data_IF_960389702849
#
_entry.id   IF_960389702849
#
_cell.length_a   1.000
_cell.length_b   1.000
_cell.length_c   1.000
_cell.angle_alpha   90.00
_cell.angle_beta   90.00
_cell.angle_gamma   90.00
#
_symmetry.space_group_name_H-M   'P 1'
#
loop_
_entity.id
_entity.type
_entity.pdbx_description
1 polymer ?
#
# COMPACT_ATOMS: atom_id res chain seq x y z
N UNK A 1 31.25 -3.84 -7.67
CA UNK A 1 30.15 -5.00 -7.67
C UNK A 1 28.73 -4.36 -6.36
N UNK A 2 27.69 -4.33 -6.62
CA UNK A 2 26.48 -4.18 -6.38
C UNK A 2 26.10 -5.15 -5.50
N UNK A 3 26.08 -5.55 -3.96
CA UNK A 3 25.89 -6.95 -2.74
C UNK A 3 24.54 -6.40 -2.84
N UNK A 4 23.12 -6.66 -3.89
CA UNK A 4 22.17 -7.41 -3.78
C UNK A 4 21.67 -7.83 -1.84
N UNK A 5 20.80 -7.11 -0.83
CA UNK A 5 20.79 -7.34 0.40
C UNK A 5 19.57 -8.38 0.31
N UNK A 6 19.75 -9.76 0.84
CA UNK A 6 18.74 -10.38 0.67
C UNK A 6 17.38 -10.44 1.53
N UNK A 7 17.96 -9.38 2.78
CA UNK A 7 16.77 -9.35 3.63
C UNK A 7 16.42 -7.88 4.12
N UNK A 8 15.07 -7.19 4.29
CA UNK A 8 14.78 -5.97 4.45
C UNK A 8 15.49 -5.46 5.76
N UNK A 9 16.28 -4.15 5.39
CA UNK A 9 17.08 -3.63 7.02
C UNK A 9 16.28 -3.45 7.84
N UNK A 10 14.62 -3.16 8.22
CA UNK A 10 14.13 -2.97 9.21
C UNK A 10 13.87 -4.44 10.18
N UNK A 11 13.83 -5.64 9.52
CA UNK A 11 13.83 -7.09 10.23
C UNK A 11 15.36 -7.03 10.76
N UNK A 12 16.24 -6.66 10.20
CA UNK A 12 17.62 -7.12 10.52
C UNK A 12 17.98 -6.01 11.81
N UNK A 13 17.59 -6.06 13.09
CA UNK A 13 17.52 -4.96 14.01
C UNK A 13 18.94 -5.37 14.84
N UNK A 14 19.50 -6.08 14.99
CA UNK A 14 20.71 -6.74 15.69
C UNK A 14 21.66 -7.67 14.73
N UNK A 15 22.69 -7.90 15.05
CA UNK A 15 23.31 -8.76 14.35
C UNK A 15 23.19 -11.06 14.44
N UNK A 16 22.38 -11.03 15.52
CA UNK A 16 22.20 -12.10 16.40
C UNK A 16 20.35 -12.39 15.37
N UNK A 17 19.41 -11.61 15.64
CA UNK A 17 18.49 -11.66 14.83
C UNK A 17 18.79 -11.87 13.25
N UNK A 18 19.94 -11.21 12.60
CA UNK A 18 20.29 -11.61 11.28
C UNK A 18 20.59 -12.51 10.81
N UNK A 19 21.85 -13.35 12.05
CA UNK A 19 22.35 -14.40 11.74
C UNK A 19 21.04 -15.78 12.03
N UNK A 20 20.07 -15.49 12.82
CA UNK A 20 18.90 -16.61 13.10
C UNK A 20 18.12 -16.59 11.63
N UNK A 21 18.08 -15.20 11.39
CA UNK A 21 16.82 -15.18 9.92
C UNK A 21 17.99 -16.41 8.90
N UNK A 22 18.92 -15.58 8.81
CA UNK A 22 20.29 -16.14 7.68
C UNK A 22 20.48 -17.55 7.51
N UNK A 23 20.45 -18.28 9.16
CA UNK A 23 20.04 -19.83 9.27
C UNK A 23 18.73 -20.43 9.01
N UNK A 24 17.75 -19.72 8.83
CA UNK A 24 16.26 -20.09 8.36
C UNK A 24 16.36 -20.27 6.91
N UNK A 25 16.96 -19.09 6.38
CA UNK A 25 16.86 -18.86 4.98
C UNK A 25 18.10 -19.95 4.24
N UNK A 26 19.48 -20.10 4.71
CA UNK A 26 19.83 -21.52 4.66
C UNK A 26 19.03 -22.79 4.45
N UNK A 27 18.32 -23.55 5.23
CA UNK A 27 17.64 -24.62 5.84
C UNK A 27 16.65 -24.44 4.53
N UNK A 28 15.81 -23.29 4.75
CA UNK A 28 15.31 -23.48 3.31
C UNK A 28 15.81 -23.90 1.68
N UNK A 29 17.01 -22.59 1.47
CA UNK A 29 17.70 -23.00 0.26
C UNK A 29 18.10 -24.69 -0.06
N UNK A 30 18.50 -25.45 1.17
CA UNK A 30 18.97 -26.48 1.07
C UNK A 30 17.88 -27.80 0.96
N UNK A 31 16.85 -27.42 1.22
CA UNK A 31 15.46 -28.13 1.04
C UNK A 31 14.95 -27.63 -0.46
N UNK A 32 15.28 -26.63 -1.27
CA UNK A 32 14.36 -26.43 -2.30
C UNK A 32 15.98 -26.74 -3.45
N UNK A 33 16.68 -27.87 -3.07
CA UNK A 33 18.18 -27.23 -3.99
C UNK A 33 17.70 -28.78 -5.21
N UNK A 34 18.21 -27.74 -6.31
CA UNK A 34 17.45 -28.60 -7.60
C UNK A 34 16.46 -28.24 -7.96
N UNK A 35 15.35 -27.12 -7.70
CA UNK A 35 14.40 -26.24 -7.95
C UNK A 35 14.77 -25.55 -8.96
N UNK A 36 14.17 -25.47 -10.50
CA UNK A 36 14.36 -24.46 -11.34
C UNK A 36 13.98 -23.10 -10.83
N UNK A 37 14.91 -22.17 -11.62
CA UNK A 37 15.26 -21.05 -10.94
C UNK A 37 13.90 -19.99 -11.63
N UNK A 38 12.78 -20.58 -12.58
CA UNK A 38 11.69 -19.58 -13.05
C UNK A 38 10.59 -20.08 -11.92
N UNK A 39 10.64 -21.29 -11.79
CA UNK A 39 9.64 -22.27 -10.94
C UNK A 39 9.83 -21.49 -9.34
N UNK A 40 11.21 -21.03 -8.59
CA UNK A 40 11.47 -20.40 -7.79
C UNK A 40 11.19 -19.03 -7.88
N UNK A 41 11.10 -17.92 -8.99
CA UNK A 41 10.56 -16.70 -9.00
C UNK A 41 9.03 -16.76 -8.85
N UNK A 42 8.51 -17.99 -9.87
CA UNK A 42 7.16 -17.23 -10.30
C UNK A 42 6.75 -17.99 -8.52
N UNK A 43 7.16 -18.93 -7.44
CA UNK A 43 6.54 -19.05 -5.94
C UNK A 43 6.97 -17.98 -5.30
N UNK A 44 7.95 -17.22 -5.35
CA UNK A 44 8.16 -15.84 -4.66
C UNK A 44 7.64 -14.88 -5.11
N UNK A 45 7.23 -14.84 -6.30
CA UNK A 45 5.86 -13.56 -6.67
C UNK A 45 4.02 -13.95 -6.00
N UNK A 46 4.10 -15.46 -6.46
CA UNK A 46 2.52 -15.67 -5.60
C UNK A 46 2.38 -15.79 -4.08
N UNK A 47 3.86 -15.97 -3.47
CA UNK A 47 3.75 -15.22 -1.93
C UNK A 47 3.83 -13.88 -1.92
N UNK A 48 4.70 -13.37 -2.10
CA UNK A 48 4.79 -11.68 -2.69
C UNK A 48 3.55 -11.05 -2.60
N UNK A 49 2.96 -11.52 -3.41
CA UNK A 49 1.27 -11.07 -3.91
C UNK A 49 0.07 -11.54 -2.64
N UNK A 50 0.59 -11.85 -1.53
CA UNK A 50 -0.28 -12.20 -0.43
C UNK A 50 -0.10 -11.39 0.57
N UNK A 51 1.10 -10.12 0.56
CA UNK A 51 1.42 -9.33 1.51
C UNK A 51 1.06 -7.98 1.63
N UNK A 52 0.71 -7.68 2.32
CA UNK A 52 -0.21 -5.98 2.87
C UNK A 52 0.96 -4.93 2.22
N UNK A 53 0.05 -4.50 1.17
CA UNK A 53 0.65 -2.97 0.32
C UNK A 53 1.26 -4.11 -1.05
N UNK A 54 1.26 -4.79 -1.21
CA UNK A 54 1.57 -5.36 -2.81
C UNK A 54 0.47 -4.92 -3.66
N UNK A 55 1.17 -4.10 -4.60
CA UNK A 55 0.33 -3.47 -6.03
C UNK A 55 -0.25 -2.53 -5.27
N UNK A 56 -0.37 -1.42 -3.93
CA UNK A 56 -0.90 -0.70 -3.77
C UNK A 56 -0.04 0.60 -4.10
N UNK A 57 -0.70 1.75 -4.79
CA UNK A 57 0.04 2.97 -4.78
C UNK A 57 -0.25 4.13 -3.58
N UNK A 58 0.91 4.71 -2.58
CA UNK A 58 0.48 5.26 -1.54
C UNK A 58 0.71 6.55 -2.54
N UNK A 59 -0.11 8.02 -1.59
CA UNK A 59 -0.23 9.08 -2.14
C UNK A 59 -0.12 10.09 -1.00
N UNK A 60 1.40 10.72 -0.87
CA UNK A 60 1.10 11.23 0.23
C UNK A 60 0.74 12.98 -0.14
N UNK A 61 -0.71 13.32 1.22
CA UNK A 61 -0.84 14.55 1.07
C UNK A 61 -2.36 14.42 1.75
N UNK A 62 -2.69 15.78 1.62
CA UNK A 62 -4.37 16.17 1.99
C UNK A 62 -5.22 16.45 1.11
N UNK A 63 -6.43 15.50 0.93
CA UNK A 63 -7.37 15.82 0.25
C UNK A 63 -7.90 16.55 0.35
N UNK A 64 -8.66 17.51 -0.87
CA UNK A 64 -8.86 18.92 -0.90
C UNK A 64 -10.16 19.25 -1.68
N UNK A 65 -10.42 17.72 -2.57
CA UNK A 65 -11.90 17.59 -3.00
C UNK A 65 -11.93 16.35 -3.84
N UNK A 66 -12.58 15.76 -4.26
CA UNK A 66 -12.64 14.40 -4.82
C UNK A 66 -14.35 14.34 -5.71
N UNK A 67 -13.33 13.42 -7.26
CA UNK A 67 -14.69 14.48 -7.92
C UNK A 67 -14.40 13.32 -8.85
N UNK A 68 -15.99 12.88 -9.27
CA UNK A 68 -16.30 11.88 -10.54
C UNK A 68 -15.74 12.45 -11.77
N UNK A 69 -15.75 12.22 -12.99
CA UNK A 69 -15.58 12.41 -14.08
C UNK A 69 -15.66 11.66 -15.33
N UNK A 70 -16.57 11.50 -16.22
CA UNK A 70 -16.73 9.95 -16.95
C UNK A 70 -16.58 8.98 -16.58
N UNK A 71 -15.25 8.14 -16.42
CA UNK A 71 -15.09 6.66 -16.22
C UNK A 71 -13.88 7.11 -15.11
N UNK A 72 -13.64 8.46 -14.57
CA UNK A 72 -12.27 8.30 -13.92
C UNK A 72 -12.79 9.18 -12.45
N UNK A 73 -11.62 8.79 -11.18
CA UNK A 73 -12.15 9.22 -9.78
C UNK A 73 -10.82 10.34 -10.33
N UNK A 74 -10.99 11.54 -9.78
CA UNK A 74 -10.29 12.82 -9.56
C UNK A 74 -10.55 12.87 -8.37
N UNK A 75 -9.18 12.74 -7.77
CA UNK A 75 -8.68 13.16 -6.15
C UNK A 75 -7.82 14.64 -5.76
N UNK A 76 -8.10 15.64 -5.67
CA UNK A 76 -6.85 16.90 -5.51
C UNK A 76 -6.50 17.02 -4.49
N UNK A 77 -5.61 17.40 -4.31
CA UNK A 77 -4.73 17.44 -3.27
C UNK A 77 -4.70 19.09 -2.84
N UNK A 78 -4.43 19.35 -1.39
CA UNK A 78 -4.21 20.83 -1.14
C UNK A 78 -2.84 21.60 -1.75
N UNK A 79 -2.08 21.29 -2.38
CA UNK A 79 -0.66 21.28 -3.37
C UNK A 79 -0.76 21.61 -4.24
N UNK A 80 -2.32 21.11 -4.80
CA UNK A 80 -2.84 21.33 -6.43
C UNK A 80 -2.20 20.15 -7.13
N UNK A 81 -1.72 18.79 -6.32
CA UNK A 81 -2.22 18.04 -6.72
C UNK A 81 -3.32 17.19 -7.56
N UNK A 82 -3.25 16.37 -8.56
CA UNK A 82 -4.59 16.29 -9.20
C UNK A 82 -4.28 14.51 -9.42
N UNK A 83 -4.60 13.60 -8.78
CA UNK A 83 -4.33 11.93 -8.59
C UNK A 83 -5.74 11.13 -9.64
N UNK A 84 -5.73 10.91 -10.48
CA UNK A 84 -6.62 10.31 -11.41
C UNK A 84 -6.87 8.87 -11.18
N UNK A 85 -7.86 8.26 -10.88
CA UNK A 85 -7.99 6.76 -10.78
C UNK A 85 -9.12 6.57 -12.13
N UNK A 86 -8.87 5.58 -13.02
CA UNK A 86 -9.36 4.97 -14.09
C UNK A 86 -10.62 3.70 -13.52
N UNK A 87 -11.49 3.94 -13.30
CA UNK A 87 -12.73 2.60 -13.06
C UNK A 87 -13.31 2.28 -14.05
N UNK A 88 -13.94 1.01 -13.75
CA UNK A 88 -14.55 0.30 -15.00
C UNK A 88 -15.25 0.80 -16.12
N UNK A 89 -16.46 1.63 -15.44
CA UNK A 89 -17.24 2.30 -16.15
C UNK A 89 -17.66 3.58 -15.48
N UNK A 90 -18.33 4.33 -16.33
CA UNK A 90 -19.16 5.73 -15.44
C UNK A 90 -19.84 5.60 -13.99
N UNK A 91 -20.56 4.53 -14.00
CA UNK A 91 -21.47 4.38 -12.66
C UNK A 91 -20.76 4.05 -11.37
N UNK A 92 -19.45 2.76 -11.77
CA UNK A 92 -18.81 3.09 -10.79
C UNK A 92 -17.97 4.31 -10.31
N UNK A 93 -17.55 5.08 -11.44
CA UNK A 93 -16.82 6.30 -10.56
C UNK A 93 -17.46 7.02 -9.93
N UNK A 94 -19.10 7.37 -10.58
CA UNK A 94 -20.30 8.41 -9.89
C UNK A 94 -20.27 7.46 -8.03
N UNK A 95 -20.68 6.20 -8.46
CA UNK A 95 -20.75 5.87 -6.96
C UNK A 95 -19.32 5.74 -5.65
N UNK A 96 -18.29 5.47 -6.49
CA UNK A 96 -17.04 5.77 -5.67
C UNK A 96 -16.68 6.85 -5.12
N UNK A 97 -17.09 8.01 -5.93
CA UNK A 97 -16.74 9.45 -5.65
C UNK A 97 -17.82 9.54 -4.59
N UNK A 98 -19.30 9.15 -4.61
CA UNK A 98 -20.13 9.87 -3.28
C UNK A 98 -19.72 9.23 -2.03
N UNK A 99 -19.41 7.72 -2.64
CA UNK A 99 -19.37 6.76 -1.18
C UNK A 99 -17.92 7.82 -0.30
N UNK A 100 -16.58 8.01 -1.42
CA UNK A 100 -15.60 8.18 -0.59
C UNK A 100 -15.69 9.71 -0.16
N UNK A 101 -17.02 10.70 -0.49
CA UNK A 101 -17.06 12.26 -0.45
C UNK A 101 -18.05 12.18 0.90
N UNK A 102 -18.86 11.71 1.10
CA UNK A 102 -19.44 10.97 2.19
C UNK A 102 -18.36 10.90 3.53
N UNK A 103 -17.67 9.59 3.23
CA UNK A 103 -16.94 9.31 4.37
C UNK A 103 -15.84 10.76 4.44
N UNK A 104 -15.47 11.41 3.54
CA UNK A 104 -14.37 12.43 3.70
C UNK A 104 -14.91 13.53 4.69
N UNK A 105 -16.75 13.68 4.28
CA UNK A 105 -17.56 15.17 5.30
C UNK A 105 -17.57 14.44 6.73
N UNK A 106 -17.91 13.05 6.46
CA UNK A 106 -18.17 12.46 8.13
C UNK A 106 -16.88 12.63 9.19
N UNK A 107 -15.78 12.13 8.33
CA UNK A 107 -14.14 12.40 8.98
C UNK A 107 -13.97 13.60 9.28
N UNK A 108 -14.59 14.44 8.41
CA UNK A 108 -14.22 15.63 8.57
C UNK A 108 -14.84 16.88 9.33
N UNK A 109 -16.42 16.33 9.45
CA UNK A 109 -17.19 16.97 10.64
C UNK A 109 -17.11 16.26 11.97
N UNK A 110 -16.99 15.13 12.17
CA UNK A 110 -16.61 14.41 13.00
C UNK A 110 -14.94 15.01 13.59
N UNK A 111 -14.25 15.29 12.93
CA UNK A 111 -13.09 16.14 13.46
C UNK A 111 -13.25 17.32 14.22
N UNK A 112 -14.17 17.97 13.50
CA UNK A 112 -14.69 19.68 13.70
C UNK A 112 -15.25 19.34 14.81
N UNK A 113 -16.03 18.27 15.37
CA UNK A 113 -16.50 18.36 16.65
C UNK A 113 -15.69 18.04 17.53
N UNK A 114 -15.27 16.76 17.29
CA UNK A 114 -14.08 16.64 18.54
C UNK A 114 -13.21 18.14 18.93
N UNK A 115 -12.79 18.84 17.80
CA UNK A 115 -11.97 19.90 18.02
C UNK A 115 -12.74 21.26 18.48
N UNK A 116 -14.00 21.28 18.83
CA UNK A 116 -15.19 22.14 19.41
C UNK A 116 -15.95 21.76 20.72
N UNK A 117 -15.46 20.87 21.15
CA UNK A 117 -15.95 20.23 21.82
C UNK A 117 -14.59 20.69 23.45
N UNK A 118 -15.42 21.66 24.36
CA UNK A 118 -14.49 21.85 25.53
C UNK A 118 -13.94 20.85 26.21
N UNK A 119 -12.62 21.16 26.36
CA UNK A 119 -12.03 20.40 27.48
C UNK A 119 -12.74 20.11 28.64
N UNK A 120 -12.83 18.59 29.08
CA UNK A 120 -13.12 18.31 30.60
C UNK A 120 -12.19 18.61 31.18
#
# INVERSE_FOLDING_TARGET
MQTVPLLPKHICRSAQIQEDLLKRVSAVHERLKGMQPSYAALLYIVDAQQCEGYGEEYFNGKIKDMQAMKRHLNVRLHDGTLIQFTMEDVEMARYVAMVMMWQFRYATNKAIIEKNSPMK
#
